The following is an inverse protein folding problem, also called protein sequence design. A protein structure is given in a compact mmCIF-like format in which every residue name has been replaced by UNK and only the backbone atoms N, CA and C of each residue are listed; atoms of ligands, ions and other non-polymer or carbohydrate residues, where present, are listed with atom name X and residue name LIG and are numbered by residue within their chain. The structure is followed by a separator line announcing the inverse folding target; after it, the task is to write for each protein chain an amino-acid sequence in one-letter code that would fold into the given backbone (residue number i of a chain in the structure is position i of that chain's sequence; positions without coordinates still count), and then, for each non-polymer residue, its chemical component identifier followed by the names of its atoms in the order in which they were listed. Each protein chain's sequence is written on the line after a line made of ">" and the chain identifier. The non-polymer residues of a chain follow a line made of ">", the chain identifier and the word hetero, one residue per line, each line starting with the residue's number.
data_IF_049091362177
#
_entry.id   IF_049091362177
#
_cell.length_a   1.000
_cell.length_b   1.000
_cell.length_c   1.000
_cell.angle_alpha   90.00
_cell.angle_beta   90.00
_cell.angle_gamma   90.00
#
_symmetry.space_group_name_H-M   'P 1'
#
loop_
_entity.id
_entity.type
_entity.pdbx_description
1 polymer ?
#
# COMPACT_ATOMS: atom_id res chain seq x y z
N UNK A 1 -7.47 -0.03 3.29
CA UNK A 1 -7.04 0.10 4.36
C UNK A 1 -6.19 -1.12 4.80
N UNK A 2 -6.29 -2.37 4.37
CA UNK A 2 -5.49 -3.57 4.04
C UNK A 2 -4.46 -3.22 4.25
N UNK A 3 -3.70 -2.85 2.73
CA UNK A 3 -2.22 -2.63 2.67
C UNK A 3 -1.43 -2.06 3.96
N UNK A 4 -2.06 -1.11 4.77
CA UNK A 4 -1.51 -0.12 5.62
C UNK A 4 -1.16 -1.05 7.15
N UNK A 5 -2.62 -2.16 7.44
CA UNK A 5 -2.57 -3.10 8.45
C UNK A 5 -1.21 -4.44 8.22
N UNK A 6 -1.11 -4.89 6.72
CA UNK A 6 0.11 -5.49 6.32
C UNK A 6 1.13 -4.84 6.42
N UNK A 7 1.27 -3.70 6.24
CA UNK A 7 2.63 -2.94 6.02
C UNK A 7 2.89 -3.17 8.01
N UNK A 8 1.94 -2.24 8.53
CA UNK A 8 2.20 -2.60 10.25
C UNK A 8 2.63 -3.98 10.75
N UNK A 9 1.76 -4.54 10.27
CA UNK A 9 2.21 -6.27 10.51
C UNK A 9 3.63 -6.94 9.89
N UNK A 10 3.94 -6.19 8.80
CA UNK A 10 5.57 -6.58 8.39
C UNK A 10 6.30 -5.76 9.18
N UNK A 11 6.07 -4.16 8.92
CA UNK A 11 7.42 -3.33 10.01
C UNK A 11 7.31 -3.63 11.53
N UNK A 12 6.20 -3.56 12.33
CA UNK A 12 6.05 -4.08 13.83
C UNK A 12 5.94 -5.16 14.28
N UNK A 13 4.78 -6.22 13.69
CA UNK A 13 4.15 -7.53 13.81
C UNK A 13 5.15 -8.44 13.99
N UNK A 14 6.18 -8.08 13.60
CA UNK A 14 7.34 -9.54 13.46
C UNK A 14 7.14 -10.35 12.00
N UNK A 15 6.74 -9.79 11.45
CA UNK A 15 5.88 -10.27 9.45
C UNK A 15 7.19 -10.25 9.17
N UNK A 16 8.45 -9.52 9.15
CA UNK A 16 9.46 -9.38 8.85
C UNK A 16 10.13 -11.14 8.76
N UNK A 17 10.88 -11.74 7.64
CA UNK A 17 11.28 -12.91 7.72
C UNK A 17 9.97 -14.35 7.66
N UNK A 18 9.02 -13.81 7.85
CA UNK A 18 7.80 -14.43 7.45
C UNK A 18 7.21 -14.62 6.41
N UNK A 19 7.18 -13.15 5.76
CA UNK A 19 6.62 -13.11 4.39
C UNK A 19 7.66 -12.85 3.31
N UNK A 20 7.66 -14.01 2.01
CA UNK A 20 8.27 -13.80 0.97
C UNK A 20 8.42 -12.91 -0.49
N UNK A 21 7.14 -12.45 0.07
CA UNK A 21 6.50 -11.18 -0.73
C UNK A 21 5.55 -10.93 -0.60
N UNK A 22 5.23 -9.28 -0.59
CA UNK A 22 4.29 -8.32 -0.03
C UNK A 22 3.70 -7.52 -1.68
N UNK A 23 2.85 -7.68 -1.78
CA UNK A 23 2.02 -6.84 -3.05
C UNK A 23 0.71 -6.15 -2.59
N UNK A 24 1.17 -4.74 -2.85
CA UNK A 24 0.28 -3.58 -2.53
C UNK A 24 -0.72 -3.38 -3.32
N UNK A 25 -2.07 -3.30 -3.11
CA UNK A 25 -2.95 -2.57 -4.11
C UNK A 25 -3.37 -1.32 -3.54
N UNK A 26 -3.40 -0.13 -4.37
CA UNK A 26 -3.44 1.38 -4.33
C UNK A 26 -4.02 1.27 -2.66
N UNK A 27 -2.79 0.90 -1.88
CA UNK A 27 -2.83 1.31 -0.20
C UNK A 27 -2.45 2.69 0.34
N UNK A 28 -2.81 3.44 0.88
CA UNK A 28 -2.11 4.71 1.13
C UNK A 28 -1.24 4.75 2.18
N UNK A 29 -0.08 4.50 1.53
CA UNK A 29 0.87 4.56 2.42
C UNK A 29 1.78 5.70 2.63
N UNK A 30 1.72 6.91 1.79
CA UNK A 30 2.49 8.22 2.68
C UNK A 30 0.44 9.10 2.93
N UNK A 31 -0.82 8.31 3.29
CA UNK A 31 -1.57 8.69 3.92
C UNK A 31 -2.97 8.71 2.44
N UNK A 32 -4.08 9.94 2.81
CA UNK A 32 -5.24 10.30 1.56
C UNK A 32 -5.07 11.63 2.23
N UNK A 33 -5.71 12.63 1.27
CA UNK A 33 -6.39 14.04 1.85
C UNK A 33 -7.80 13.31 1.79
N UNK A 34 -8.34 12.09 1.39
CA UNK A 34 -9.59 11.95 1.53
C UNK A 34 -10.06 11.66 3.10
N UNK A 35 -8.56 11.11 3.72
CA UNK A 35 -9.01 10.68 5.22
C UNK A 35 -9.32 12.49 5.90
N UNK A 36 -9.17 13.38 5.25
CA UNK A 36 -9.58 14.49 6.05
C UNK A 36 -11.25 14.88 6.30
N UNK A 37 -12.02 14.80 5.22
CA UNK A 37 -13.59 14.86 5.39
C UNK A 37 -13.62 13.63 5.76
N UNK A 38 -13.19 12.12 5.86
CA UNK A 38 -14.13 11.14 5.75
C UNK A 38 -14.01 10.91 7.64
N UNK A 39 -13.71 11.94 8.69
CA UNK A 39 -12.56 11.97 9.88
C UNK A 39 -13.22 10.84 11.23
N UNK A 40 -14.26 10.56 10.59
CA UNK A 40 -15.27 9.74 12.06
C UNK A 40 -14.92 8.43 12.46
N UNK A 41 -13.69 8.07 11.99
CA UNK A 41 -13.26 6.79 12.36
C UNK A 41 -11.77 6.70 12.75
N UNK A 42 -11.43 6.37 13.82
CA UNK A 42 -10.10 6.38 13.91
C UNK A 42 -8.66 5.65 13.70
N UNK A 43 -9.07 4.90 12.61
CA UNK A 43 -8.31 4.20 11.53
C UNK A 43 -8.31 5.05 10.13
N UNK A 44 -9.36 5.89 10.26
CA UNK A 44 -9.51 7.50 9.13
C UNK A 44 -8.20 8.55 9.29
N UNK A 45 -8.52 8.72 10.70
CA UNK A 45 -7.51 9.40 11.11
C UNK A 45 -5.87 9.27 11.12
N UNK A 46 -5.83 8.06 11.16
CA UNK A 46 -4.41 7.29 10.75
C UNK A 46 -3.75 7.29 9.16
N UNK A 47 -5.05 7.45 8.75
CA UNK A 47 -4.74 7.51 6.95
C UNK A 47 -4.35 9.16 6.74
N UNK A 48 -4.39 9.82 7.75
CA UNK A 48 -4.41 11.50 7.25
C UNK A 48 -2.51 11.49 6.69
N UNK A 49 -1.93 12.15 5.70
CA UNK A 49 -0.41 12.48 5.47
C UNK A 49 -0.24 12.96 6.70
N UNK A 50 1.01 12.49 7.01
CA UNK A 50 1.39 13.00 7.97
C UNK A 50 1.08 12.65 9.43
N UNK A 51 0.28 11.84 9.80
CA UNK A 51 -0.27 11.21 10.42
C UNK A 51 0.50 10.69 11.61
N UNK A 52 1.18 10.47 12.99
CA UNK A 52 1.96 9.82 13.98
C UNK A 52 1.92 8.28 13.43
N UNK A 53 1.24 7.78 13.12
CA UNK A 53 1.08 6.30 12.17
C UNK A 53 1.69 5.91 11.50
N UNK A 54 1.63 7.19 10.51
CA UNK A 54 2.15 6.69 8.52
C UNK A 54 3.97 7.40 9.09
N UNK A 55 4.41 8.39 10.00
CA UNK A 55 5.37 8.38 10.23
C UNK A 55 6.08 7.86 11.16
N UNK A 56 5.58 7.20 11.86
CA UNK A 56 6.22 6.09 12.40
C UNK A 56 6.66 4.61 11.57
N UNK A 57 5.85 4.19 10.59
CA UNK A 57 6.27 3.44 9.36
C UNK A 57 7.22 3.83 8.68
N UNK A 58 7.28 5.40 8.35
CA UNK A 58 8.06 6.06 7.50
C UNK A 58 9.66 5.97 8.55
N UNK A 59 9.66 6.10 9.30
CA UNK A 59 10.92 6.14 10.33
C UNK A 59 11.93 5.06 9.89
N UNK A 60 10.89 3.54 9.85
CA UNK A 60 11.66 2.35 9.99
C UNK A 60 12.84 2.29 8.68
N UNK A 61 14.18 1.97 9.34
CA UNK A 61 15.52 2.18 8.52
C UNK A 61 15.96 1.08 7.31
N UNK A 62 15.04 -0.37 8.16
CA UNK A 62 14.55 -0.97 7.21
C UNK A 62 13.32 -2.42 6.99
N UNK A 63 12.28 -1.37 6.38
CA UNK A 63 10.92 -1.83 6.60
C UNK A 63 10.69 -3.07 5.98
N UNK A 64 11.71 -3.81 5.26
CA UNK A 64 11.27 -5.79 4.52
C UNK A 64 11.85 -6.24 4.95
N UNK A 65 13.20 -5.71 5.24
CA UNK A 65 14.46 -7.27 5.78
C UNK A 65 14.42 -7.86 4.00
N UNK A 66 14.15 -9.15 4.01
CA UNK A 66 13.99 -10.22 3.02
C UNK A 66 12.64 -9.93 2.20
N UNK A 67 12.00 -9.83 2.55
CA UNK A 67 10.49 -9.18 1.95
C UNK A 67 10.66 -8.81 0.33
N UNK A 68 9.81 -9.38 -0.47
CA UNK A 68 9.82 -8.24 -2.20
C UNK A 68 8.69 -7.52 -1.95
N UNK A 69 8.86 -6.58 -2.17
CA UNK A 69 7.66 -5.70 -2.18
C UNK A 69 7.34 -5.06 -3.78
N UNK A 70 6.19 -5.16 -3.96
CA UNK A 70 5.68 -4.29 -4.83
C UNK A 70 4.62 -3.90 -4.69
N UNK A 71 4.26 -2.59 -5.56
CA UNK A 71 2.92 -1.68 -6.06
C UNK A 71 2.63 -1.61 -7.26
N UNK A 72 0.91 -1.99 -6.77
CA UNK A 72 0.17 -1.55 -8.26
C UNK A 72 -1.23 -1.07 -7.27
N UNK A 73 -0.99 0.14 -8.24
CA UNK A 73 -2.07 1.08 -8.18
C UNK A 73 -2.65 1.85 -9.43
N UNK A 74 -3.99 2.43 -9.14
CA UNK A 74 -4.13 3.30 -10.50
C UNK A 74 -4.35 5.05 -10.38
N UNK A 75 -3.57 5.67 -11.43
CA UNK A 75 -3.73 7.01 -11.44
C UNK A 75 -5.18 7.39 -11.07
N UNK A 76 -6.20 7.14 -11.29
CA UNK A 76 -7.41 7.46 -11.68
C UNK A 76 -7.87 7.46 -9.79
N UNK A 77 -6.73 6.84 -8.89
CA UNK A 77 -7.73 6.47 -7.53
C UNK A 77 -8.04 8.15 -6.88
N UNK A 78 -9.66 7.83 -7.07
CA UNK A 78 -10.15 8.60 -6.08
C UNK A 78 -10.41 8.74 -4.56
N UNK A 79 -10.12 7.59 -3.82
CA UNK A 79 -9.79 7.20 -2.70
C UNK A 79 -8.75 7.66 -2.44
N UNK A 80 -7.65 6.97 -2.83
CA UNK A 80 -6.14 7.31 -2.44
C UNK A 80 -5.66 8.83 -3.41
N UNK A 81 -5.85 10.43 -2.34
CA UNK A 81 -5.11 10.99 -3.42
C UNK A 81 -4.22 11.72 -2.73
N UNK A 82 -2.99 11.90 -3.34
CA UNK A 82 -2.57 11.69 -4.72
C UNK A 82 -2.29 10.30 -4.77
N UNK A 83 -2.75 9.85 -5.39
CA UNK A 83 -2.56 8.03 -6.50
C UNK A 83 -1.32 7.28 -5.61
N UNK A 84 -0.23 8.02 -6.54
CA UNK A 84 1.10 8.29 -6.10
C UNK A 84 1.55 8.16 -4.40
N UNK A 85 0.56 8.28 -3.15
CA UNK A 85 1.11 7.38 -2.14
C UNK A 85 0.72 6.32 -2.10
N UNK A 86 0.61 5.51 -3.14
CA UNK A 86 0.44 4.12 -3.45
C UNK A 86 1.91 3.39 -3.24
N UNK A 87 2.89 4.24 -3.46
CA UNK A 87 4.16 3.50 -3.72
C UNK A 87 5.04 3.76 -2.53
N UNK A 88 5.42 2.51 -2.19
CA UNK A 88 6.51 2.21 -0.98
C UNK A 88 7.68 2.70 -1.30
N UNK A 89 8.45 3.10 -0.33
CA UNK A 89 9.89 3.22 -0.88
C UNK A 89 10.87 1.48 -0.86
N UNK A 90 11.59 1.81 -1.60
CA UNK A 90 12.29 -0.03 -1.96
C UNK A 90 11.50 -0.81 -2.87
N UNK A 91 10.36 -0.41 -3.23
CA UNK A 91 9.35 -1.27 -3.99
C UNK A 91 10.24 -1.81 -5.24
N UNK A 92 10.27 -3.32 -5.47
CA UNK A 92 10.90 -3.89 -6.44
C UNK A 92 10.68 -3.49 -7.73
N UNK A 93 8.96 -3.67 -7.65
CA UNK A 93 8.12 -3.07 -8.71
C UNK A 93 7.23 -2.19 -8.64
N UNK A 94 6.93 -1.01 -9.22
CA UNK A 94 5.63 -0.10 -9.18
C UNK A 94 5.42 -0.03 -10.43
N UNK A 95 3.73 -0.62 -10.29
CA UNK A 95 3.00 -0.46 -11.70
C UNK A 95 1.62 0.13 -11.13
N UNK A 96 1.83 0.99 -12.53
CA UNK A 96 0.46 2.26 -12.85
C UNK A 96 -0.77 1.35 -14.11
N UNK A 97 -1.73 1.16 -13.21
CA UNK A 97 -2.25 -0.04 -13.70
C UNK A 97 -3.79 0.94 -14.31
N UNK A 98 -4.14 1.44 -15.67
CA UNK A 98 -5.16 2.38 -15.51
C UNK A 98 -6.45 1.32 -15.59
N UNK A 99 -7.21 1.42 -14.21
CA UNK A 99 -8.29 0.63 -13.31
C UNK A 99 -9.38 2.28 -13.04
N UNK A 100 -10.42 2.86 -14.18
CA UNK A 100 -11.17 3.51 -13.57
C UNK A 100 -11.54 3.86 -12.29
N UNK A 101 -11.45 3.11 -11.22
CA UNK A 101 -11.94 3.32 -10.11
C UNK A 101 -10.93 2.06 -8.97
N UNK A 102 -10.79 2.98 -7.79
CA UNK A 102 -9.97 1.97 -6.43
C UNK A 102 -10.51 0.78 -6.49
N UNK A 103 -12.06 0.52 -5.80
CA UNK A 103 -12.70 -0.97 -5.76
C UNK A 103 -12.14 -1.90 -6.74
N UNK A 104 -12.51 -1.62 -8.18
CA UNK A 104 -11.83 -2.50 -9.10
C UNK A 104 -10.65 -3.31 -9.35
N UNK A 105 -9.70 -2.31 -8.29
CA UNK A 105 -7.89 -2.96 -8.42
C UNK A 105 -8.80 -4.69 -7.57
N UNK A 106 -9.40 -5.05 -7.24
CA UNK A 106 -9.55 -5.92 -6.62
C UNK A 106 -9.80 -6.89 -7.48
N UNK A 107 -10.45 -6.76 -8.65
CA UNK A 107 -11.10 -8.15 -9.71
C UNK A 107 -10.68 -7.42 -11.29
N UNK A 108 -10.07 -6.63 -11.65
CA UNK A 108 -9.28 -5.90 -12.77
C UNK A 108 -8.70 -6.79 -12.95
N UNK A 109 -9.21 -8.05 -14.61
CA UNK A 109 -8.24 -9.18 -15.08
C UNK A 109 -6.14 -8.79 -15.02
N UNK A 110 -6.24 -7.54 -15.51
CA UNK A 110 -4.96 -7.14 -15.60
C UNK A 110 -4.04 -6.50 -14.06
N UNK A 111 -4.77 -6.38 -13.29
CA UNK A 111 -4.05 -6.44 -11.43
C UNK A 111 -3.83 -7.74 -11.01
N UNK A 112 -5.20 -8.59 -11.16
CA UNK A 112 -4.92 -10.03 -10.87
C UNK A 112 -3.59 -10.69 -11.72
N UNK A 113 -3.47 -10.35 -12.86
CA UNK A 113 -2.49 -11.62 -13.79
C UNK A 113 -0.65 -10.89 -12.81
N UNK A 114 -0.71 -9.25 -13.06
CA UNK A 114 0.32 -8.53 -12.62
C UNK A 114 0.64 -9.15 -10.43
N UNK A 115 -0.26 -9.05 -9.57
CA UNK A 115 -0.15 -10.08 -8.57
C UNK A 115 0.12 -11.69 -8.85
N UNK A 116 -0.32 -12.14 -9.79
CA UNK A 116 0.22 -13.21 -10.05
C UNK A 116 1.67 -13.75 -10.37
N UNK A 117 1.80 -12.44 -11.40
CA UNK A 117 3.25 -12.99 -11.62
C UNK A 117 4.16 -12.07 -10.61
N UNK A 118 4.01 -11.30 -9.88
CA UNK A 118 5.19 -10.86 -8.35
C UNK A 118 4.97 -12.12 -7.89
N UNK A 119 4.09 -12.71 -7.27
CA UNK A 119 4.00 -13.82 -6.68
C UNK A 119 4.80 -15.09 -7.02
N UNK A 120 5.14 -15.41 -8.66
CA UNK A 120 5.97 -16.08 -8.98
C UNK A 120 7.54 -16.26 -9.50
N UNK A 121 7.52 -15.06 -9.12
CA UNK A 121 9.19 -14.34 -9.13
C UNK A 121 9.57 -14.69 -7.78
N UNK A 122 9.46 -15.99 -7.06
CA UNK A 122 9.24 -16.18 -5.68
C UNK A 122 9.95 -17.56 -5.20
#
# INVERSE_FOLDING_TARGET
>A
MGALVSRWWLQQGGGRGRVGTFVSLSGPHRGTLMAWPLSMLPGVRQMRPGSPFLQALAADPDPWGTTRVHCLYTPFDAMIVPATSSILPGARSVEAIRVPIHRLMLSDRRVLDAVAACLREA
#
